data_IF_213957767968
#
_entry.id   IF_213957767968
#
_cell.length_a   1.000
_cell.length_b   1.000
_cell.length_c   1.000
_cell.angle_alpha   90.00
_cell.angle_beta   90.00
_cell.angle_gamma   90.00
#
_symmetry.space_group_name_H-M   'P 1'
#
loop_
_entity.id
_entity.type
_entity.pdbx_description
1 polymer ?
#
# COMPACT_ATOMS: atom_id res chain seq x y z
N UNK A 1 -21.53 -0.14 -14.73
CA UNK A 1 -20.24 0.46 -14.71
C UNK A 1 -19.55 -0.21 -13.28
N UNK A 2 -18.90 -0.41 -13.17
CA UNK A 2 -18.72 -1.29 -11.63
C UNK A 2 -18.19 -0.50 -10.60
N UNK A 3 -19.24 -0.49 -9.88
CA UNK A 3 -19.60 0.86 -8.76
C UNK A 3 -19.00 -0.32 -7.43
N UNK A 4 -17.95 -0.95 -7.94
CA UNK A 4 -17.31 -1.70 -6.79
C UNK A 4 -17.10 -1.07 -5.78
N UNK A 5 -17.46 -0.91 -4.12
CA UNK A 5 -17.09 -0.35 -3.36
C UNK A 5 -15.31 -0.89 -3.08
N UNK A 6 -14.68 -0.22 -3.47
CA UNK A 6 -12.84 -0.02 -3.53
C UNK A 6 -12.41 0.36 -1.93
N UNK A 7 -12.36 -0.97 -1.37
CA UNK A 7 -11.66 -0.79 0.12
C UNK A 7 -10.46 0.21 -0.50
N UNK A 8 -9.72 1.21 0.34
CA UNK A 8 -8.70 1.69 0.25
C UNK A 8 -7.63 0.56 0.94
N UNK A 9 -6.65 0.59 0.61
CA UNK A 9 -4.96 -0.14 1.72
C UNK A 9 -4.64 1.74 2.48
N UNK A 10 -3.97 0.97 2.94
CA UNK A 10 -2.88 2.50 3.59
C UNK A 10 -2.31 3.36 3.37
N UNK A 11 -2.42 3.38 1.97
CA UNK A 11 -2.00 4.80 1.28
C UNK A 11 -2.64 5.57 1.26
N UNK A 12 -4.21 5.49 1.39
CA UNK A 12 -5.05 6.13 1.66
C UNK A 12 -4.60 7.66 2.25
N UNK A 13 -3.80 7.37 3.45
CA UNK A 13 -3.40 8.14 4.67
C UNK A 13 -2.11 9.32 4.39
N UNK A 14 -1.50 8.91 2.96
CA UNK A 14 -0.01 9.07 2.28
C UNK A 14 -0.70 10.92 1.91
N UNK A 15 0.63 11.44 1.98
CA UNK A 15 0.47 13.20 1.52
C UNK A 15 0.80 13.29 -0.13
N UNK A 16 1.91 11.81 -0.76
CA UNK A 16 2.17 11.73 -1.54
C UNK A 16 0.87 11.43 -2.83
N UNK A 17 0.57 12.27 -3.96
CA UNK A 17 -0.30 11.86 -4.99
C UNK A 17 0.02 11.10 -5.84
N UNK A 18 0.91 10.93 -5.57
CA UNK A 18 1.41 9.23 -6.16
C UNK A 18 1.32 7.94 -5.83
N UNK A 19 1.21 8.00 -4.62
CA UNK A 19 1.22 7.01 -3.65
C UNK A 19 -0.87 7.26 -3.29
N UNK A 20 -1.14 8.31 -3.52
CA UNK A 20 -2.68 8.10 -3.65
C UNK A 20 -3.65 7.30 -4.37
N UNK A 21 -2.84 7.86 -6.01
CA UNK A 21 -3.10 6.98 -6.83
C UNK A 21 -3.34 5.51 -6.76
N UNK A 22 -2.69 4.87 -5.89
CA UNK A 22 -2.41 3.44 -5.77
C UNK A 22 -2.81 2.96 -4.61
N UNK A 23 -3.64 3.94 -3.71
CA UNK A 23 -4.82 3.66 -2.48
C UNK A 23 -5.47 2.74 -2.50
N UNK A 24 -6.40 2.37 -4.08
CA UNK A 24 -7.78 1.74 -4.00
C UNK A 24 -7.12 0.34 -5.20
N UNK A 25 -5.85 0.51 -4.88
CA UNK A 25 -5.66 -1.29 -5.97
C UNK A 25 -5.48 -2.78 -5.24
N UNK A 26 -6.21 -3.15 -5.57
CA UNK A 26 -6.44 -4.55 -4.77
C UNK A 26 -5.23 -5.38 -4.06
N UNK A 27 -4.04 -4.85 -4.29
CA UNK A 27 -2.39 -4.73 -3.46
C UNK A 27 -2.57 -4.10 -2.25
N UNK A 28 -2.55 -4.63 -1.16
CA UNK A 28 -2.61 -4.37 0.36
C UNK A 28 -1.87 -3.88 0.77
N UNK A 29 -0.90 -2.43 -0.02
CA UNK A 29 0.13 -1.69 0.11
C UNK A 29 0.39 -0.89 1.53
N UNK A 30 1.20 -0.59 1.52
CA UNK A 30 1.86 -0.48 2.76
C UNK A 30 3.05 0.95 2.73
N UNK A 31 3.09 1.94 3.34
CA UNK A 31 4.02 2.72 3.20
C UNK A 31 4.88 2.33 3.65
N UNK A 32 6.32 2.92 3.22
CA UNK A 32 8.06 2.85 4.09
C UNK A 32 7.50 2.83 5.53
N UNK A 33 7.76 2.12 6.52
CA UNK A 33 7.63 2.60 7.85
C UNK A 33 7.84 0.98 8.29
N UNK A 34 8.08 1.11 9.85
CA UNK A 34 8.47 -0.29 10.90
C UNK A 34 7.08 -1.20 10.76
N UNK A 35 6.07 -0.63 10.82
CA UNK A 35 4.72 -1.70 10.59
C UNK A 35 4.62 -2.58 9.27
N UNK A 36 5.44 -2.58 8.28
CA UNK A 36 5.67 -3.50 6.71
C UNK A 36 6.64 -4.39 7.71
N UNK A 37 7.62 -4.12 8.39
CA UNK A 37 8.50 -5.00 8.30
C UNK A 37 8.22 -6.16 9.75
N UNK A 38 7.47 -5.13 10.62
CA UNK A 38 7.14 -6.34 11.82
C UNK A 38 5.82 -7.29 11.39
N UNK A 39 5.20 -6.51 10.39
CA UNK A 39 4.19 -7.82 9.41
C UNK A 39 4.90 -8.77 8.97
N UNK A 40 6.01 -7.80 7.87
CA UNK A 40 6.62 -9.56 7.38
C UNK A 40 7.68 -10.23 8.59
N UNK A 41 8.17 -9.53 9.01
CA UNK A 41 8.80 -10.80 9.95
C UNK A 41 8.13 -11.78 11.13
N UNK A 42 6.82 -11.53 11.43
CA UNK A 42 5.50 -11.58 11.67
C UNK A 42 4.98 -12.89 11.25
N UNK A 43 4.67 -12.51 9.84
CA UNK A 43 4.23 -13.76 8.79
C UNK A 43 5.20 -14.56 8.36
N UNK A 44 6.62 -14.24 8.26
CA UNK A 44 7.67 -15.05 7.65
C UNK A 44 7.73 -15.23 6.26
N UNK A 45 7.17 -13.62 5.66
CA UNK A 45 7.37 -13.29 4.17
C UNK A 45 8.31 -12.59 4.01
N UNK A 46 8.64 -12.60 2.41
CA UNK A 46 9.48 -11.52 1.75
C UNK A 46 8.86 -10.07 1.80
N UNK A 47 9.79 -8.69 1.95
CA UNK A 47 8.86 -7.30 1.52
C UNK A 47 9.31 -7.04 -0.48
N UNK A 48 8.00 -7.45 -0.72
CA UNK A 48 8.17 -6.34 -2.26
C UNK A 48 8.57 -4.93 -1.98
N UNK A 49 9.59 -4.11 -2.63
CA UNK A 49 9.76 -2.71 -2.51
C UNK A 49 9.41 -2.60 -4.17
N UNK A 50 8.43 -1.51 -3.69
CA UNK A 50 8.25 -0.96 -5.38
C UNK A 50 8.61 0.61 -5.06
N UNK A 51 9.61 1.40 -5.69
CA UNK A 51 10.00 2.37 -5.88
C UNK A 51 9.74 3.16 -7.46
N UNK A 52 8.59 4.46 -7.12
CA UNK A 52 8.32 5.34 -8.59
C UNK A 52 8.47 6.35 -8.02
N UNK A 53 8.55 7.68 -9.22
CA UNK A 53 8.83 8.51 -9.43
C UNK A 53 7.06 9.01 -10.14
N UNK A 54 7.22 10.40 -9.84
CA UNK A 54 5.82 11.58 -10.56
C UNK A 54 6.81 12.40 -11.65
#
# INVERSE_FOLDING_TARGET
MDNQNKIPNRLINEKSPYLLQHAYNPVQWYPWGEEAFEKARTENKPVFLSIGYS
#
